data_IF_447415374359
#
_entry.id   IF_447415374359
#
_cell.length_a   1.000
_cell.length_b   1.000
_cell.length_c   1.000
_cell.angle_alpha   90.00
_cell.angle_beta   90.00
_cell.angle_gamma   90.00
#
_symmetry.space_group_name_H-M   'P 1'
#
loop_
_entity.id
_entity.type
_entity.pdbx_description
1 polymer ?
#
# COMPACT_ATOMS: atom_id res chain seq x y z
N UNK A 1 -4.32 -76.62 40.73
CA UNK A 1 -3.38 -77.36 39.82
C UNK A 1 -3.83 -77.66 38.61
N UNK A 2 -3.66 -77.17 38.01
CA UNK A 2 -1.91 -76.85 37.10
C UNK A 2 -1.75 -75.92 36.70
N UNK A 3 -0.34 -74.67 36.89
CA UNK A 3 0.98 -75.33 35.81
C UNK A 3 1.08 -75.68 34.83
N UNK A 4 1.95 -74.95 33.99
CA UNK A 4 2.10 -75.54 32.26
C UNK A 4 2.69 -73.86 31.73
N UNK A 5 4.07 -74.01 32.07
CA UNK A 5 5.59 -73.23 31.39
C UNK A 5 5.38 -73.74 30.42
N UNK A 6 6.03 -72.51 29.31
CA UNK A 6 6.64 -73.16 28.54
C UNK A 6 7.39 -71.85 27.10
N UNK A 7 8.80 -71.80 27.33
CA UNK A 7 9.40 -71.30 25.86
C UNK A 7 9.62 -69.83 25.71
N UNK A 8 11.04 -68.89 25.98
CA UNK A 8 11.17 -68.11 24.87
C UNK A 8 11.28 -67.90 23.83
N UNK A 9 11.14 -66.48 23.14
CA UNK A 9 11.09 -66.34 21.77
C UNK A 9 11.91 -65.12 21.72
N UNK A 10 13.09 -64.94 21.59
CA UNK A 10 14.41 -64.34 21.10
C UNK A 10 13.67 -63.71 20.49
N UNK A 11 14.08 -62.29 20.16
CA UNK A 11 13.73 -61.46 18.93
C UNK A 11 14.20 -59.70 18.48
N UNK A 12 15.40 -60.32 18.71
CA UNK A 12 16.43 -59.46 18.25
C UNK A 12 15.72 -57.67 18.07
N UNK A 13 16.11 -56.25 18.12
CA UNK A 13 15.57 -55.32 17.79
C UNK A 13 16.48 -54.82 16.63
N UNK A 14 16.19 -55.05 15.76
CA UNK A 14 16.50 -54.06 14.36
C UNK A 14 17.01 -52.84 14.36
N UNK A 15 18.21 -52.43 14.83
CA UNK A 15 18.81 -51.24 14.13
C UNK A 15 18.22 -50.29 13.84
N UNK A 16 18.49 -48.92 14.61
CA UNK A 16 18.65 -47.96 14.22
C UNK A 16 19.57 -47.69 12.78
N UNK A 17 18.62 -47.16 12.09
CA UNK A 17 19.14 -46.70 10.74
C UNK A 17 18.20 -45.74 10.20
N UNK A 18 19.11 -44.75 10.30
CA UNK A 18 19.11 -43.76 9.79
C UNK A 18 17.68 -43.44 9.27
N UNK A 19 16.54 -42.58 9.63
CA UNK A 19 15.74 -41.66 8.42
C UNK A 19 16.16 -40.33 8.33
N UNK A 20 16.98 -39.85 7.40
CA UNK A 20 18.08 -38.39 7.28
C UNK A 20 16.47 -37.61 6.99
N UNK A 21 16.27 -36.37 7.80
CA UNK A 21 15.35 -35.38 8.19
C UNK A 21 15.52 -34.40 6.61
N UNK A 22 14.33 -34.60 5.80
CA UNK A 22 14.12 -34.27 4.38
C UNK A 22 14.54 -32.85 4.37
N UNK A 23 15.22 -32.67 3.45
CA UNK A 23 16.32 -31.45 3.32
C UNK A 23 15.45 -30.19 2.73
N UNK A 24 13.87 -30.03 2.78
CA UNK A 24 13.46 -28.72 2.34
C UNK A 24 12.12 -28.82 2.92
N UNK A 25 11.93 -28.34 3.48
CA UNK A 25 10.97 -27.95 4.58
C UNK A 25 10.91 -26.45 3.65
N UNK A 26 10.67 -26.10 2.81
CA UNK A 26 10.22 -24.31 2.35
C UNK A 26 9.69 -24.02 3.24
N UNK A 27 9.99 -22.85 3.76
CA UNK A 27 9.65 -21.88 4.88
C UNK A 27 9.25 -20.80 4.02
N UNK A 28 7.60 -20.90 3.66
CA UNK A 28 6.83 -19.65 2.75
C UNK A 28 6.87 -18.99 4.14
N UNK A 29 7.65 -18.10 3.88
CA UNK A 29 7.99 -16.73 4.46
C UNK A 29 6.66 -15.71 3.95
N UNK A 30 5.62 -15.21 4.50
CA UNK A 30 4.65 -14.50 4.07
C UNK A 30 5.28 -13.25 3.62
N UNK A 31 4.86 -13.19 2.07
CA UNK A 31 5.63 -12.11 1.63
C UNK A 31 5.40 -10.71 1.75
N UNK A 32 6.24 -9.77 2.68
CA UNK A 32 6.16 -8.99 3.43
C UNK A 32 5.17 -7.47 3.22
N UNK A 33 4.30 -7.44 3.35
CA UNK A 33 3.53 -6.31 2.58
C UNK A 33 3.88 -5.37 2.16
N UNK A 34 3.75 -4.97 0.87
CA UNK A 34 4.47 -3.63 0.22
C UNK A 34 3.87 -2.49 0.88
N UNK A 35 4.90 -1.44 0.84
CA UNK A 35 4.79 -0.26 1.55
C UNK A 35 3.68 0.76 0.47
N UNK A 36 3.09 1.58 0.74
CA UNK A 36 1.68 2.12 0.07
C UNK A 36 2.51 2.97 -0.79
N UNK A 37 2.32 2.93 -2.26
CA UNK A 37 2.68 3.88 -3.18
C UNK A 37 1.67 4.49 -3.86
N UNK A 38 1.97 5.61 -4.43
CA UNK A 38 1.24 6.62 -5.13
C UNK A 38 1.51 6.02 -6.50
N UNK A 39 0.29 5.93 -7.45
CA UNK A 39 0.01 5.56 -8.71
C UNK A 39 -0.86 6.68 -9.18
N UNK A 40 -1.06 6.70 -10.67
CA UNK A 40 -1.75 7.90 -11.45
C UNK A 40 -3.32 7.24 -10.82
N UNK A 41 -3.74 6.18 -10.32
CA UNK A 41 -5.37 5.93 -9.95
C UNK A 41 -5.23 6.22 -8.70
N UNK A 42 -4.04 6.22 -7.86
CA UNK A 42 -4.29 7.09 -6.42
C UNK A 42 -3.71 8.78 -5.94
N UNK A 43 -3.33 9.14 -7.38
CA UNK A 43 -3.36 10.49 -8.03
C UNK A 43 -4.83 11.01 -8.27
N UNK A 44 -5.12 10.79 -8.82
CA UNK A 44 -6.46 11.23 -9.63
C UNK A 44 -7.74 11.06 -7.98
N UNK A 45 -7.49 9.93 -7.28
CA UNK A 45 -8.15 9.79 -6.04
C UNK A 45 -8.05 11.02 -5.01
N UNK A 46 -7.01 11.10 -5.00
CA UNK A 46 -6.14 11.93 -4.02
C UNK A 46 -6.81 13.78 -4.70
N UNK A 47 -6.73 13.60 -6.02
CA UNK A 47 -6.78 14.97 -6.61
C UNK A 47 -8.19 15.63 -6.52
N UNK A 48 -9.16 14.57 -6.35
CA UNK A 48 -10.76 14.86 -6.55
C UNK A 48 -11.13 15.00 -5.10
N UNK A 49 -10.76 14.47 -3.90
CA UNK A 49 -10.56 14.91 -2.78
C UNK A 49 -9.99 15.95 -2.29
N UNK A 50 -9.09 16.59 -2.98
CA UNK A 50 -8.40 18.12 -2.58
C UNK A 50 -9.09 19.00 -2.99
N UNK A 51 -9.93 18.82 -4.46
CA UNK A 51 -10.65 19.94 -5.08
C UNK A 51 -11.96 20.10 -4.05
N UNK A 52 -12.86 18.59 -3.86
CA UNK A 52 -13.69 18.82 -3.15
C UNK A 52 -13.52 19.65 -1.64
N UNK A 53 -12.89 19.28 -1.34
CA UNK A 53 -12.27 20.10 0.39
C UNK A 53 -11.48 21.49 0.34
N UNK A 54 -10.76 21.47 -1.22
CA UNK A 54 -10.40 23.18 -1.30
C UNK A 54 -9.43 23.34 0.20
N UNK A 55 -7.95 22.84 0.44
CA UNK A 55 -7.83 22.34 1.43
C UNK A 55 -6.43 24.40 1.33
N UNK A 56 -6.56 24.84 0.21
CA UNK A 56 -5.87 26.19 -0.12
C UNK A 56 -6.72 27.25 0.58
N UNK A 57 -8.48 26.63 -0.12
CA UNK A 57 -9.20 28.17 0.27
C UNK A 57 -9.43 28.11 2.06
N UNK A 58 -9.41 27.17 2.62
CA UNK A 58 -9.62 27.47 4.29
C UNK A 58 -8.90 28.78 5.18
N UNK A 59 -9.87 29.51 6.09
CA UNK A 59 -9.01 30.21 6.92
C UNK A 59 -7.51 30.08 7.39
N UNK A 60 -6.97 31.34 7.48
CA UNK A 60 -5.46 30.96 8.46
C UNK A 60 -5.28 29.80 9.56
N UNK A 61 -4.66 28.69 9.45
CA UNK A 61 -4.18 28.19 10.53
C UNK A 61 -4.84 26.70 10.25
N UNK A 62 -5.89 26.34 9.49
CA UNK A 62 -6.77 25.24 9.94
C UNK A 62 -6.29 24.77 8.61
N UNK A 63 -5.79 24.84 7.59
CA UNK A 63 -5.40 24.19 6.63
C UNK A 63 -5.09 22.51 6.87
N UNK A 64 -3.86 22.62 7.98
CA UNK A 64 -3.58 20.97 8.27
C UNK A 64 -4.48 20.46 8.71
N UNK A 65 -5.83 20.53 9.19
CA UNK A 65 -6.70 19.87 9.42
C UNK A 65 -7.82 19.14 8.30
N UNK A 66 -7.95 20.42 7.60
CA UNK A 66 -8.16 20.22 6.17
C UNK A 66 -7.95 19.46 5.47
N UNK A 67 -6.69 19.24 5.05
CA UNK A 67 -6.03 18.09 4.78
C UNK A 67 -5.97 16.72 4.93
N UNK A 68 -6.44 16.65 6.85
CA UNK A 68 -6.58 15.29 7.32
C UNK A 68 -8.01 14.77 7.19
N UNK A 69 -8.77 16.04 6.89
CA UNK A 69 -10.43 15.54 6.45
C UNK A 69 -10.48 14.59 5.16
N UNK A 70 -9.01 15.52 3.87
CA UNK A 70 -9.16 14.97 2.45
C UNK A 70 -8.36 13.73 2.97
N UNK A 71 -7.78 13.27 3.67
CA UNK A 71 -6.83 12.31 3.65
C UNK A 71 -7.71 10.67 4.33
N UNK A 72 -8.62 11.47 5.46
CA UNK A 72 -9.67 10.46 5.80
C UNK A 72 -11.07 10.32 4.74
N UNK A 73 -11.19 11.37 3.50
CA UNK A 73 -11.58 11.27 2.55
C UNK A 73 -11.61 9.91 1.87
N UNK A 74 -10.25 10.27 1.28
CA UNK A 74 -9.09 9.29 0.30
C UNK A 74 -9.20 8.28 0.85
N UNK A 75 -9.13 7.92 2.03
CA UNK A 75 -8.70 6.44 2.81
C UNK A 75 -10.29 5.78 2.55
N UNK A 76 -11.34 6.39 1.88
CA UNK A 76 -13.15 5.80 1.71
C UNK A 76 -12.62 5.21 0.34
N UNK A 77 -11.92 6.03 -0.60
CA UNK A 77 -11.72 5.68 -1.88
C UNK A 77 -10.68 4.45 -2.33
N UNK A 78 -9.55 4.51 -1.13
CA UNK A 78 -8.56 3.86 -1.20
C UNK A 78 -8.27 3.17 0.07
N UNK A 79 -8.95 1.68 0.44
CA UNK A 79 -9.28 1.66 2.09
C UNK A 79 -8.13 1.48 2.42
N UNK A 80 -6.93 0.46 1.67
CA UNK A 80 -5.30 0.32 1.76
C UNK A 80 -4.38 0.77 2.31
N UNK A 81 -4.92 2.49 2.12
CA UNK A 81 -4.14 3.64 1.93
C UNK A 81 -3.42 4.06 3.68
N UNK A 82 -2.25 3.50 3.88
CA UNK A 82 -1.83 4.91 5.43
C UNK A 82 -1.54 5.63 5.09
N UNK A 83 -1.82 6.53 4.31
CA UNK A 83 -1.19 8.02 4.59
C UNK A 83 -1.74 8.80 5.52
N UNK A 84 -1.70 9.90 6.24
CA UNK A 84 -2.39 10.62 6.78
C UNK A 84 -2.23 12.25 6.46
N UNK A 85 -2.60 13.17 6.51
CA UNK A 85 -2.94 14.70 5.79
C UNK A 85 -1.71 15.30 5.40
N UNK A 86 -0.85 14.78 6.21
CA UNK A 86 0.81 15.42 5.86
C UNK A 86 1.18 14.25 4.56
N UNK A 87 1.30 13.20 4.25
CA UNK A 87 1.55 12.75 2.81
C UNK A 87 0.48 12.87 2.10
N UNK A 88 -0.79 13.09 2.32
CA UNK A 88 -1.50 13.58 1.03
C UNK A 88 -0.90 15.09 0.67
N UNK A 89 -0.89 16.11 1.99
CA UNK A 89 -0.30 17.37 1.26
C UNK A 89 0.93 17.28 0.53
N UNK A 90 1.97 16.57 0.94
CA UNK A 90 3.38 16.68 -0.01
C UNK A 90 2.83 15.88 -0.96
N UNK A 91 2.15 14.83 -1.22
CA UNK A 91 2.05 14.04 -2.91
C UNK A 91 1.60 15.34 -3.95
N UNK A 92 0.54 16.01 -3.25
CA UNK A 92 -0.43 17.06 -4.04
C UNK A 92 0.32 17.98 -4.53
N UNK A 93 1.40 19.05 -3.51
CA UNK A 93 2.61 19.79 -4.17
C UNK A 93 3.31 19.11 -4.58
N UNK A 94 3.88 17.90 -4.74
CA UNK A 94 4.80 17.47 -5.69
C UNK A 94 4.31 16.99 -7.11
N UNK A 95 2.86 17.01 -7.10
CA UNK A 95 2.65 16.84 -8.44
C UNK A 95 2.13 17.99 -9.07
N UNK A 96 1.51 19.33 -8.46
CA UNK A 96 1.16 20.13 -8.76
C UNK A 96 2.60 21.05 -9.44
N UNK A 97 3.48 21.00 -8.79
CA UNK A 97 5.35 21.44 -8.79
C UNK A 97 5.64 20.59 -10.69
N UNK A 98 5.22 19.26 -10.40
CA UNK A 98 5.80 18.52 -11.60
C UNK A 98 5.05 18.40 -12.48
N UNK A 99 4.27 18.81 -12.30
CA UNK A 99 2.88 19.56 -13.76
C UNK A 99 3.33 20.91 -14.26
N UNK A 100 3.31 21.84 -13.21
CA UNK A 100 4.07 22.89 -13.68
C UNK A 100 5.44 23.12 -14.07
N UNK A 101 6.21 22.71 -14.23
CA UNK A 101 7.77 22.11 -14.99
C UNK A 101 7.76 20.97 -15.61
N UNK A 102 6.82 20.38 -16.29
CA UNK A 102 6.41 19.85 -17.11
C UNK A 102 7.22 18.00 -16.70
N UNK A 103 7.31 18.08 -15.49
CA UNK A 103 7.92 16.79 -14.72
C UNK A 103 7.11 15.69 -14.67
N UNK A 104 5.93 15.69 -14.59
CA UNK A 104 4.55 15.03 -14.80
C UNK A 104 5.24 13.47 -15.13
N UNK A 105 5.64 13.06 -16.26
CA UNK A 105 6.45 12.11 -17.09
C UNK A 105 7.35 11.44 -16.06
N UNK A 106 7.54 12.17 -14.87
CA UNK A 106 8.72 11.15 -13.94
C UNK A 106 7.55 10.34 -12.70
N UNK A 107 6.38 10.76 -12.55
CA UNK A 107 5.55 10.20 -11.83
C UNK A 107 4.04 9.20 -12.13
N UNK A 108 4.56 9.36 -13.70
CA UNK A 108 4.25 8.41 -13.93
C UNK A 108 3.93 7.06 -13.69
N UNK A 109 3.74 6.60 -12.47
CA UNK A 109 3.93 4.90 -12.45
C UNK A 109 3.21 4.28 -13.33
N UNK A 110 2.79 3.01 -12.59
CA UNK A 110 1.82 2.31 -13.10
C UNK A 110 0.31 3.03 -13.63
N UNK A 111 0.04 3.00 -14.61
CA UNK A 111 -1.20 4.01 -15.15
C UNK A 111 -1.25 3.96 -16.43
N UNK A 112 -2.68 3.87 -16.96
CA UNK A 112 -3.43 3.39 -18.78
C UNK A 112 -2.90 5.11 -19.11
N UNK A 113 -2.42 5.17 -20.66
CA UNK A 113 -2.91 6.92 -20.95
C UNK A 113 -4.03 7.74 -20.68
N UNK A 114 -5.25 6.91 -20.61
CA UNK A 114 -6.13 7.65 -20.06
C UNK A 114 -6.19 8.11 -18.52
N UNK A 115 -5.66 7.31 -17.82
CA UNK A 115 -5.72 7.83 -16.48
C UNK A 115 -4.73 9.25 -16.19
N UNK A 116 -3.65 8.92 -17.25
CA UNK A 116 -2.78 9.96 -17.00
C UNK A 116 -3.39 11.43 -17.50
N UNK A 117 -4.02 11.04 -18.47
CA UNK A 117 -4.99 12.36 -19.02
C UNK A 117 -5.78 13.32 -18.09
N UNK A 118 -6.36 12.08 -17.46
CA UNK A 118 -7.44 12.37 -16.08
C UNK A 118 -6.92 13.12 -15.48
N UNK A 119 -5.55 12.55 -14.73
CA UNK A 119 -4.89 13.07 -13.73
C UNK A 119 -4.61 14.88 -14.18
N UNK A 120 -4.12 14.92 -15.51
CA UNK A 120 -3.15 16.05 -16.15
C UNK A 120 -4.45 17.03 -16.13
N UNK A 121 -5.51 16.71 -16.40
CA UNK A 121 -7.21 17.38 -16.74
C UNK A 121 -7.35 17.75 -15.03
N UNK A 122 -7.17 17.19 -13.77
CA UNK A 122 -7.53 17.52 -12.35
C UNK A 122 -6.22 18.10 -11.96
N UNK A 123 -5.36 18.07 -12.19
CA UNK A 123 -3.71 19.13 -11.92
C UNK A 123 -3.96 20.52 -12.84
N UNK A 124 -4.39 20.51 -13.99
CA UNK A 124 -4.88 21.78 -14.16
C UNK A 124 -5.63 22.48 -14.35
N UNK A 125 -7.26 21.78 -13.43
CA UNK A 125 -8.12 22.53 -12.67
C UNK A 125 -7.69 23.33 -11.37
N UNK A 126 -7.01 22.07 -10.69
CA UNK A 126 -6.46 22.82 -9.62
C UNK A 126 -4.83 23.79 -9.35
N UNK A 127 -4.47 23.53 -10.51
CA UNK A 127 -3.04 24.73 -10.45
C UNK A 127 -4.03 26.01 -10.72
N UNK A 128 -5.13 26.34 -11.31
CA UNK A 128 -6.08 27.37 -12.13
C UNK A 128 -6.83 28.13 -10.53
N UNK A 129 -7.31 26.70 -9.73
CA UNK A 129 -7.40 27.01 -8.63
C UNK A 129 -6.17 27.61 -7.46
N UNK A 130 -5.58 26.88 -7.30
CA UNK A 130 -4.55 27.61 -6.22
C UNK A 130 -4.19 29.23 -6.54
N UNK A 131 -3.94 28.99 -7.59
CA UNK A 131 -3.32 30.54 -8.38
C UNK A 131 -4.40 31.35 -8.67
N UNK A 132 -5.32 31.33 -8.06
CA UNK A 132 -6.69 31.98 -7.67
C UNK A 132 -6.67 32.56 -6.78
N UNK A 133 -5.93 32.28 -5.27
CA UNK A 133 -5.92 32.26 -3.93
C UNK A 133 -4.97 33.51 -3.67
#
# INVERSE_FOLDING_TARGET
MADGSSVDGEGASPMDAGAEPTPWSVRIHEKRAKAFRFTSVTDIALLREAMDHRPWACSHGDMAKTWDVVAAAFKRTVPWSTNDGRACKRRFVALVEAFGTEKLQKLRGSGTPSMNAEREKLLAQCQIMVSLV
#
